data_IF_704218237353
#
_entry.id   IF_704218237353
#
_cell.length_a   1.000
_cell.length_b   1.000
_cell.length_c   1.000
_cell.angle_alpha   90.00
_cell.angle_beta   90.00
_cell.angle_gamma   90.00
#
_symmetry.space_group_name_H-M   'P 1'
#
loop_
_entity.id
_entity.type
_entity.pdbx_description
1 polymer ?
#
# COMPACT_ATOMS: atom_id res chain seq x y z
N UNK A 1 -24.62 -12.21 -19.40
CA UNK A 1 -23.70 -12.90 -18.72
C UNK A 1 -23.94 -13.16 -17.01
N UNK A 2 -24.07 -14.34 -17.10
CA UNK A 2 -24.54 -14.78 -15.29
C UNK A 2 -23.66 -14.30 -14.63
N UNK A 3 -24.02 -13.99 -13.35
CA UNK A 3 -23.09 -13.53 -11.87
C UNK A 3 -22.33 -14.91 -11.73
N UNK A 4 -22.47 -16.28 -12.06
CA UNK A 4 -21.73 -17.05 -11.81
C UNK A 4 -20.21 -16.83 -12.62
N UNK A 5 -20.42 -16.46 -13.76
CA UNK A 5 -19.22 -16.25 -15.09
C UNK A 5 -18.54 -14.67 -14.44
N UNK A 6 -19.32 -13.40 -14.01
CA UNK A 6 -18.51 -12.47 -13.05
C UNK A 6 -17.44 -12.91 -12.10
N UNK A 7 -18.10 -13.50 -11.36
CA UNK A 7 -17.10 -14.05 -9.73
C UNK A 7 -16.11 -15.20 -10.55
N UNK A 8 -16.16 -15.84 -11.40
CA UNK A 8 -15.01 -16.54 -12.01
C UNK A 8 -13.87 -15.68 -12.59
N UNK A 9 -14.58 -14.47 -13.13
CA UNK A 9 -13.02 -13.32 -13.66
C UNK A 9 -12.65 -12.88 -12.32
N UNK A 10 -13.31 -12.52 -11.29
CA UNK A 10 -13.04 -11.87 -10.09
C UNK A 10 -11.73 -12.37 -9.63
N UNK A 11 -11.80 -13.34 -9.24
CA UNK A 11 -10.75 -14.64 -8.67
C UNK A 11 -9.52 -13.98 -9.20
N UNK A 12 -8.73 -14.27 -10.57
CA UNK A 12 -7.45 -14.29 -11.00
C UNK A 12 -7.41 -13.08 -10.95
N UNK A 13 -8.18 -11.59 -10.94
CA UNK A 13 -7.50 -10.54 -10.48
C UNK A 13 -7.56 -9.74 -9.37
N UNK A 14 -8.20 -10.57 -8.40
CA UNK A 14 -7.86 -10.53 -7.15
C UNK A 14 -6.55 -11.28 -6.57
N UNK A 15 -6.40 -12.10 -7.16
CA UNK A 15 -5.20 -13.26 -6.71
C UNK A 15 -3.74 -12.13 -7.76
N UNK A 16 -3.80 -11.54 -8.78
CA UNK A 16 -3.13 -11.16 -9.42
C UNK A 16 -2.72 -9.57 -8.09
N UNK A 17 -3.73 -8.68 -7.33
CA UNK A 17 -3.99 -7.90 -7.12
C UNK A 17 -2.71 -8.27 -5.50
N UNK A 18 -3.39 -9.61 -5.37
CA UNK A 18 -2.49 -9.85 -4.05
C UNK A 18 -0.89 -10.53 -4.06
N UNK A 19 -0.70 -10.87 -5.13
CA UNK A 19 0.80 -10.64 -5.66
C UNK A 19 1.98 -9.65 -6.21
N UNK A 20 1.08 -9.15 -6.58
CA UNK A 20 1.25 -7.80 -7.30
C UNK A 20 1.69 -6.91 -5.77
N UNK A 21 0.71 -7.12 -4.72
CA UNK A 21 1.68 -6.31 -3.43
C UNK A 21 2.19 -6.95 -2.69
N UNK A 22 2.05 -8.15 -2.59
CA UNK A 22 3.39 -9.09 -1.95
C UNK A 22 4.77 -9.14 -2.80
N UNK A 23 4.70 -8.32 -4.20
CA UNK A 23 5.72 -7.93 -4.70
C UNK A 23 6.64 -6.84 -4.26
N UNK A 24 5.36 -5.97 -4.05
CA UNK A 24 5.36 -4.43 -3.24
C UNK A 24 6.15 -4.78 -2.09
N UNK A 25 5.78 -5.28 -1.34
CA UNK A 25 6.18 -5.56 -0.21
C UNK A 25 7.77 -6.09 -0.34
N UNK A 26 8.43 -7.07 -0.95
CA UNK A 26 9.56 -7.79 -0.83
C UNK A 26 10.14 -6.44 -1.27
N UNK A 27 9.38 -5.22 -2.46
CA UNK A 27 10.57 -4.62 -2.49
C UNK A 27 10.49 -3.53 -1.20
N UNK A 28 9.87 -3.25 -0.90
CA UNK A 28 9.89 -2.15 0.24
C UNK A 28 10.87 -3.14 0.96
N UNK A 29 11.31 -4.41 1.06
CA UNK A 29 13.08 -5.20 2.31
C UNK A 29 14.00 -4.74 1.23
N UNK A 30 14.44 -3.90 0.39
CA UNK A 30 15.45 -3.63 -0.44
C UNK A 30 16.18 -2.51 0.51
N UNK A 31 17.07 -2.58 0.73
CA UNK A 31 17.47 -1.52 1.92
C UNK A 31 16.90 -0.26 2.12
N UNK A 32 16.48 -1.43 3.19
CA UNK A 32 15.58 -0.44 3.82
C UNK A 32 16.08 1.11 4.94
N UNK A 33 15.53 2.21 5.05
CA UNK A 33 16.05 3.01 6.19
C UNK A 33 15.92 2.60 7.92
N UNK A 34 14.73 1.83 7.95
CA UNK A 34 14.86 1.14 9.35
C UNK A 34 14.52 0.32 9.31
N UNK A 35 15.79 -0.99 9.56
CA UNK A 35 15.40 -2.39 9.00
C UNK A 35 14.73 -2.75 10.16
N UNK A 36 14.95 -2.83 11.68
CA UNK A 36 14.30 -3.22 13.02
C UNK A 36 13.03 -2.86 12.97
N UNK A 37 12.82 -1.14 12.83
CA UNK A 37 10.87 -1.31 12.94
C UNK A 37 10.21 -1.36 12.00
N UNK A 38 11.04 -1.32 10.91
CA UNK A 38 10.02 -1.99 9.45
C UNK A 38 9.74 -3.38 9.48
N UNK A 39 11.05 -4.34 9.81
CA UNK A 39 10.39 -5.60 10.48
C UNK A 39 9.01 -6.16 11.10
N UNK A 40 8.77 -5.61 12.33
CA UNK A 40 8.02 -4.99 13.34
C UNK A 40 6.64 -4.73 12.40
N UNK A 41 6.81 -3.87 11.47
CA UNK A 41 5.54 -3.43 10.89
C UNK A 41 4.92 -4.01 9.74
N UNK A 42 5.54 -5.09 9.05
CA UNK A 42 5.58 -5.41 8.30
C UNK A 42 4.80 -6.87 8.80
N UNK A 43 5.39 -7.22 10.05
CA UNK A 43 4.81 -8.91 10.38
C UNK A 43 3.00 -9.06 10.44
N UNK A 44 2.40 -7.97 10.92
CA UNK A 44 0.92 -7.64 10.61
C UNK A 44 0.51 -7.93 9.12
N UNK A 45 1.22 -7.30 8.20
CA UNK A 45 1.23 -7.52 6.36
C UNK A 45 1.54 -8.28 6.10
N UNK A 46 2.28 -9.47 6.25
CA UNK A 46 2.62 -10.61 5.59
C UNK A 46 1.00 -11.44 6.20
N UNK A 47 0.72 -11.85 7.25
CA UNK A 47 -0.51 -12.05 7.83
C UNK A 47 -1.74 -11.57 7.08
N UNK A 48 -1.67 -10.57 7.19
CA UNK A 48 -3.31 -9.36 6.24
C UNK A 48 -3.17 -10.24 4.78
N UNK A 49 -1.82 -9.95 4.18
CA UNK A 49 -1.73 -11.28 3.17
C UNK A 49 -1.78 -12.16 2.60
N UNK A 50 -1.55 -12.82 3.56
CA UNK A 50 -2.34 -14.80 3.79
C UNK A 50 -3.89 -14.84 3.68
N UNK A 51 -4.41 -14.08 4.84
CA UNK A 51 -5.89 -13.75 4.85
C UNK A 51 -6.12 -13.17 3.35
N UNK A 52 -5.87 -12.08 3.30
CA UNK A 52 -6.65 -11.52 1.62
C UNK A 52 -6.10 -13.04 0.72
N UNK A 53 -5.46 -13.02 0.16
CA UNK A 53 -5.31 -14.47 -0.65
C UNK A 53 -6.54 -15.45 -0.25
N UNK A 54 -6.92 -15.99 0.67
CA UNK A 54 -8.01 -16.83 1.44
C UNK A 54 -9.17 -16.51 0.91
N UNK A 55 -9.22 -14.49 1.32
CA UNK A 55 -10.38 -14.24 1.21
C UNK A 55 -10.51 -13.99 -0.44
N UNK A 56 -9.66 -13.79 -1.22
CA UNK A 56 -9.42 -13.94 -2.78
C UNK A 56 -10.20 -15.54 -3.50
N UNK A 57 -9.74 -16.14 -2.80
CA UNK A 57 -9.78 -18.24 -3.59
C UNK A 57 -11.39 -18.14 -3.13
N UNK A 58 -11.82 -17.94 -2.06
CA UNK A 58 -13.00 -18.35 -1.64
C UNK A 58 -14.14 -17.01 -2.07
N UNK A 59 -13.63 -16.27 -2.17
CA UNK A 59 -14.38 -14.97 -2.78
C UNK A 59 -15.60 -14.39 -1.56
N UNK A 60 -14.92 -13.95 -0.15
CA UNK A 60 -15.95 -13.67 0.70
C UNK A 60 -16.14 -12.46 0.81
N UNK A 61 -15.19 -11.49 0.45
CA UNK A 61 -15.11 -10.20 0.44
C UNK A 61 -15.54 -9.57 -1.25
N UNK A 62 -16.83 -8.21 -0.75
CA UNK A 62 -16.90 -7.71 -2.00
C UNK A 62 -16.51 -7.05 -2.45
N UNK A 63 -16.42 -6.84 -3.82
CA UNK A 63 -15.33 -5.95 -4.65
C UNK A 63 -14.79 -4.61 -4.08
N UNK A 64 -15.75 -4.02 -3.78
CA UNK A 64 -14.71 -2.39 -3.02
C UNK A 64 -14.20 -2.66 -1.82
N UNK A 65 -14.91 -3.68 -0.81
CA UNK A 65 -13.99 -3.97 0.14
C UNK A 65 -12.71 -4.02 -0.02
N UNK A 66 -12.63 -5.28 -0.76
CA UNK A 66 -11.09 -5.76 -1.64
C UNK A 66 -10.34 -4.85 -1.62
N UNK A 67 -10.59 -3.94 -2.77
CA UNK A 67 -10.12 -2.83 -3.52
C UNK A 67 -9.10 -1.60 -2.26
N UNK A 68 -10.61 -1.44 -1.26
CA UNK A 68 -10.09 -0.48 -0.10
C UNK A 68 -9.32 -1.08 0.75
N UNK A 69 -8.73 -2.70 0.85
CA UNK A 69 -8.13 -3.72 1.88
C UNK A 69 -6.63 -3.15 1.17
N UNK A 70 -6.88 -3.58 -0.10
CA UNK A 70 -5.35 -3.76 -1.06
C UNK A 70 -5.09 -2.07 -0.93
N UNK A 71 -5.60 -1.15 -1.28
CA UNK A 71 -5.11 0.62 -1.08
C UNK A 71 -4.65 0.64 0.47
N UNK A 72 -5.42 -0.11 1.48
CA UNK A 72 -4.75 0.26 2.69
C UNK A 72 -3.45 -0.49 2.85
N UNK A 73 -3.30 -1.85 2.32
CA UNK A 73 -1.72 -2.09 2.30
C UNK A 73 -0.75 -1.69 1.63
N UNK A 74 -1.29 -0.83 0.43
CA UNK A 74 -0.14 -0.29 -0.03
C UNK A 74 0.50 1.34 0.00
N UNK A 75 -0.51 2.14 1.18
CA UNK A 75 -0.19 2.60 2.17
C UNK A 75 0.75 2.25 3.24
N UNK A 76 0.30 1.32 3.88
CA UNK A 76 0.85 0.39 4.78
C UNK A 76 2.25 -0.10 4.45
N UNK A 77 2.49 -0.39 3.36
CA UNK A 77 4.08 -0.94 3.24
C UNK A 77 4.71 0.62 2.66
N UNK A 78 4.41 1.78 1.94
CA UNK A 78 4.49 2.61 1.87
C UNK A 78 4.94 2.88 3.41
N UNK A 79 3.98 3.48 4.16
CA UNK A 79 4.17 4.09 5.36
C UNK A 79 5.43 3.01 6.56
N UNK A 80 5.22 1.95 6.21
CA UNK A 80 5.52 1.02 6.91
C UNK A 80 7.91 0.93 6.57
N UNK A 81 7.88 1.33 5.64
CA UNK A 81 9.25 1.33 4.50
C UNK A 81 9.96 2.77 5.22
N UNK A 82 9.02 3.65 5.94
CA UNK A 82 9.64 5.04 5.75
C UNK A 82 8.80 5.44 7.37
N UNK A 83 8.72 4.28 8.28
CA UNK A 83 8.31 4.20 9.68
C UNK A 83 7.10 5.46 9.83
N UNK A 84 6.43 5.89 8.92
CA UNK A 84 5.56 6.93 8.70
C UNK A 84 5.01 8.46 8.07
N UNK A 85 6.55 8.72 9.10
CA UNK A 85 6.88 10.00 9.27
C UNK A 85 8.05 10.58 8.36
N UNK A 86 8.91 9.47 7.37
CA UNK A 86 10.26 10.12 6.75
C UNK A 86 10.02 10.05 5.63
N UNK A 87 8.92 9.70 4.70
CA UNK A 87 8.18 9.38 3.09
C UNK A 87 9.23 11.04 2.92
N UNK A 88 9.99 10.67 1.90
CA UNK A 88 10.82 11.61 1.70
C UNK A 88 9.67 12.43 0.25
N UNK A 89 8.58 13.06 1.01
CA UNK A 89 7.48 13.85 0.11
C UNK A 89 8.21 15.09 -0.95
N UNK A 90 9.04 15.74 -0.27
CA UNK A 90 9.83 16.98 -0.19
C UNK A 90 10.87 16.45 -1.61
N UNK A 91 11.38 15.20 -1.72
CA UNK A 91 12.21 15.34 -2.59
C UNK A 91 11.35 14.27 -3.54
N UNK A 92 10.28 13.80 -3.72
CA UNK A 92 9.90 13.72 -5.14
C UNK A 92 8.71 14.61 -5.03
N UNK A 93 8.08 15.76 -4.65
CA UNK A 93 7.42 16.59 -5.07
C UNK A 93 9.00 17.58 -5.97
N UNK A 94 9.75 18.13 -5.55
CA UNK A 94 10.32 18.76 -6.15
C UNK A 94 10.99 18.02 -7.16
N UNK A 95 11.16 16.59 -7.75
CA UNK A 95 11.89 15.67 -8.50
C UNK A 95 10.85 15.79 -9.52
N UNK A 96 9.48 16.02 -9.51
CA UNK A 96 7.93 16.22 -10.29
C UNK A 96 7.77 17.12 -10.89
N UNK A 97 7.48 18.33 -9.70
CA UNK A 97 7.06 19.60 -10.07
C UNK A 97 7.67 20.47 -9.64
N UNK A 98 9.22 20.81 -9.03
CA UNK A 98 10.05 21.72 -9.02
C UNK A 98 9.49 22.44 -7.23
N UNK A 99 8.51 21.59 -6.58
CA UNK A 99 8.01 22.18 -5.64
C UNK A 99 8.28 21.51 -4.25
N UNK A 100 8.49 21.78 -2.85
CA UNK A 100 8.37 21.80 -1.85
C UNK A 100 7.71 21.79 -0.58
N UNK A 101 7.05 20.98 -0.25
CA UNK A 101 5.72 20.52 0.55
C UNK A 101 6.24 21.34 1.86
N UNK A 102 7.46 21.14 2.55
CA UNK A 102 7.78 22.08 3.49
C UNK A 102 7.36 24.04 3.60
N UNK A 103 7.88 23.93 2.42
CA UNK A 103 7.72 25.66 2.12
C UNK A 103 6.20 25.99 1.73
N UNK A 104 5.41 25.04 1.16
CA UNK A 104 3.90 25.53 1.19
C UNK A 104 3.32 25.69 2.66
N UNK A 105 3.67 24.56 3.82
CA UNK A 105 3.44 24.61 5.13
C UNK A 105 4.11 25.90 5.86
N UNK A 106 4.77 26.25 5.42
CA UNK A 106 5.58 27.04 6.10
C UNK A 106 5.44 28.42 5.77
N UNK A 107 5.14 28.76 4.19
CA UNK A 107 4.51 29.76 3.67
C UNK A 107 2.46 30.06 4.36
N UNK A 108 1.62 29.06 4.18
CA UNK A 108 0.85 29.21 5.11
C UNK A 108 0.70 29.47 6.44
N UNK A 109 1.71 28.72 7.68
CA UNK A 109 1.79 29.74 8.87
C UNK A 109 1.77 30.61 9.14
N UNK A 110 3.16 31.13 8.05
CA UNK A 110 3.62 32.60 8.13
C UNK A 110 2.44 33.86 8.04
N UNK A 111 1.41 33.37 7.31
CA UNK A 111 -0.14 34.18 6.51
C UNK A 111 -1.20 34.08 7.33
N UNK A 112 -0.94 33.37 8.67
CA UNK A 112 -2.02 33.51 9.92
C UNK A 112 -1.79 34.31 11.03
#
# INVERSE_FOLDING_TARGET
MKLTDKKAAEIPTRIGLVIVTAVLLALSLIRPPFPVEQALQHAPTVVALGLLLVAAQKNWLKTPAFCCVIAFLWLHILGARYIYSFVPYDDWLDGLFGIRLSDWFRLAAESL
#
